data_IF_035659885571
#
_entry.id   IF_035659885571
#
_cell.length_a   1.000
_cell.length_b   1.000
_cell.length_c   1.000
_cell.angle_alpha   90.00
_cell.angle_beta   90.00
_cell.angle_gamma   90.00
#
_symmetry.space_group_name_H-M   'P 1'
#
loop_
_entity.id
_entity.type
_entity.pdbx_description
1 polymer ?
#
# COMPACT_ATOMS: atom_id res chain seq x y z
N UNK A 1 -7.91 -47.78 -6.06
CA UNK A 1 -8.77 -46.60 -6.70
C UNK A 1 -9.06 -46.01 -5.51
N UNK A 2 -8.53 -44.48 -5.43
CA UNK A 2 -8.58 -43.87 -4.41
C UNK A 2 -8.77 -42.66 -4.73
N UNK A 3 -10.28 -42.04 -4.79
CA UNK A 3 -10.82 -41.18 -4.99
C UNK A 3 -10.39 -39.95 -3.82
N UNK A 4 -9.72 -38.90 -5.05
CA UNK A 4 -8.81 -37.51 -4.29
C UNK A 4 -10.58 -36.46 -4.34
N UNK A 5 -10.81 -36.19 -3.01
CA UNK A 5 -11.89 -35.18 -2.95
C UNK A 5 -10.83 -34.28 -3.21
N UNK A 6 -11.70 -33.08 -3.40
CA UNK A 6 -11.08 -31.58 -3.86
C UNK A 6 -11.70 -30.78 -2.64
N UNK A 7 -11.06 -30.08 -1.73
CA UNK A 7 -12.05 -29.58 -0.80
C UNK A 7 -12.16 -28.01 -1.06
N UNK A 8 -13.49 -27.67 -1.64
CA UNK A 8 -13.71 -26.15 -2.34
C UNK A 8 -13.12 -25.56 -0.55
N UNK A 9 -12.36 -24.74 -0.69
CA UNK A 9 -12.74 -23.36 0.51
C UNK A 9 -12.51 -22.73 -0.30
N UNK A 10 -13.12 -21.36 0.61
CA UNK A 10 -13.56 -19.78 0.26
C UNK A 10 -13.87 -19.36 -1.25
N UNK A 11 -15.25 -18.78 -2.05
CA UNK A 11 -15.05 -17.92 -3.33
C UNK A 11 -13.93 -17.33 -2.81
N UNK A 12 -13.09 -17.14 -3.88
CA UNK A 12 -12.51 -15.99 -4.62
C UNK A 12 -12.73 -14.94 -4.74
N UNK A 13 -12.58 -13.47 -4.19
CA UNK A 13 -13.32 -12.19 -4.42
C UNK A 13 -13.12 -12.32 -6.05
N UNK A 14 -13.23 -11.39 -6.96
CA UNK A 14 -12.59 -11.65 -8.03
C UNK A 14 -11.39 -10.53 -8.55
N UNK A 15 -10.34 -11.65 -8.25
CA UNK A 15 -9.12 -10.58 -8.81
C UNK A 15 -9.66 -10.28 -10.12
N UNK A 16 -9.22 -9.16 -10.32
CA UNK A 16 -8.88 -8.44 -11.70
C UNK A 16 -7.73 -10.12 -12.27
N UNK A 17 -8.05 -10.26 -13.21
CA UNK A 17 -7.36 -11.33 -13.80
C UNK A 17 -6.80 -10.87 -15.10
N UNK A 18 -5.48 -10.43 -14.18
CA UNK A 18 -3.84 -9.88 -15.15
C UNK A 18 -3.20 -11.25 -15.28
N UNK A 19 -3.45 -12.25 -16.13
CA UNK A 19 -3.09 -13.57 -16.07
C UNK A 19 -2.20 -12.89 -17.40
N UNK A 20 -0.92 -12.68 -16.68
CA UNK A 20 0.80 -12.90 -17.77
C UNK A 20 0.89 -14.44 -18.04
N UNK A 21 0.73 -14.58 -19.23
CA UNK A 21 1.21 -15.91 -19.88
C UNK A 21 2.49 -15.67 -20.04
N UNK A 22 3.07 -17.11 -20.09
CA UNK A 22 4.78 -17.12 -19.91
C UNK A 22 4.65 -18.69 -21.14
N UNK A 23 5.70 -18.77 -21.86
CA UNK A 23 6.40 -20.11 -22.72
C UNK A 23 7.09 -19.83 -22.00
N UNK A 24 7.79 -21.52 -21.59
CA UNK A 24 8.48 -21.87 -20.49
C UNK A 24 9.43 -22.79 -21.32
N UNK A 25 10.06 -23.03 -22.16
CA UNK A 25 11.07 -24.12 -22.48
C UNK A 25 11.82 -25.01 -21.50
N UNK A 26 11.62 -26.04 -20.96
CA UNK A 26 12.35 -26.49 -19.72
C UNK A 26 13.53 -27.67 -20.34
N UNK A 27 14.52 -27.36 -19.90
CA UNK A 27 15.30 -28.80 -20.15
C UNK A 27 16.65 -29.02 -19.05
N UNK A 28 17.37 -30.03 -18.84
CA UNK A 28 17.86 -30.28 -17.75
C UNK A 28 19.65 -30.22 -18.09
N UNK A 29 20.22 -29.72 -17.05
CA UNK A 29 21.78 -29.43 -17.66
C UNK A 29 22.09 -31.37 -17.13
N UNK A 30 23.24 -31.71 -17.53
CA UNK A 30 23.77 -32.87 -17.14
C UNK A 30 24.43 -32.74 -15.71
N UNK A 31 24.36 -31.86 -14.91
CA UNK A 31 23.91 -32.18 -13.37
C UNK A 31 22.93 -32.56 -12.78
N UNK A 32 21.55 -32.36 -13.66
CA UNK A 32 20.32 -32.34 -13.38
C UNK A 32 19.58 -30.94 -12.63
N UNK A 33 20.36 -29.98 -13.03
CA UNK A 33 19.60 -28.43 -12.67
C UNK A 33 18.95 -28.53 -13.86
N UNK A 34 17.65 -27.35 -13.76
CA UNK A 34 17.06 -26.88 -14.57
C UNK A 34 17.53 -26.33 -15.76
N UNK A 35 16.94 -26.28 -16.75
CA UNK A 35 17.58 -24.94 -17.54
C UNK A 35 16.73 -24.81 -18.75
N UNK A 36 16.57 -23.32 -19.48
CA UNK A 36 15.97 -23.50 -20.46
C UNK A 36 15.94 -22.37 -20.79
N UNK A 37 14.58 -21.36 -21.57
CA UNK A 37 14.09 -20.58 -21.94
C UNK A 37 12.98 -20.07 -21.20
N UNK A 38 12.60 -18.62 -21.07
CA UNK A 38 11.07 -17.88 -20.15
C UNK A 38 10.79 -16.92 -21.73
N UNK A 39 9.65 -16.75 -22.21
CA UNK A 39 9.01 -16.05 -22.72
C UNK A 39 7.58 -14.93 -22.47
N UNK A 40 7.62 -14.29 -22.23
CA UNK A 40 6.03 -14.02 -21.95
C UNK A 40 5.56 -13.92 -23.81
N UNK A 41 3.79 -14.09 -23.27
CA UNK A 41 3.38 -14.38 -24.66
C UNK A 41 2.73 -12.79 -25.56
N UNK A 42 3.30 -12.55 -26.42
CA UNK A 42 2.83 -11.79 -27.21
C UNK A 42 4.78 -10.95 -27.38
N UNK A 43 6.04 -11.35 -26.91
CA UNK A 43 6.60 -11.24 -26.60
C UNK A 43 8.11 -11.90 -28.20
N UNK A 44 8.72 -11.30 -28.78
CA UNK A 44 9.27 -12.16 -29.67
C UNK A 44 10.74 -12.50 -28.95
N UNK A 45 11.68 -11.92 -28.26
CA UNK A 45 12.78 -12.54 -27.67
C UNK A 45 12.41 -13.62 -26.43
N UNK A 46 13.04 -14.28 -26.32
CA UNK A 46 12.89 -15.30 -25.27
C UNK A 46 14.01 -15.40 -24.25
N UNK A 47 14.06 -15.24 -23.22
CA UNK A 47 15.74 -15.21 -22.04
C UNK A 47 16.06 -16.21 -22.15
N UNK A 48 17.13 -16.87 -21.33
CA UNK A 48 17.66 -18.11 -21.28
C UNK A 48 17.92 -17.79 -19.77
N UNK A 49 17.50 -19.10 -19.08
CA UNK A 49 17.97 -19.35 -17.90
C UNK A 49 18.85 -20.92 -17.13
N UNK A 50 19.56 -20.62 -16.45
CA UNK A 50 20.26 -21.73 -15.81
C UNK A 50 19.82 -21.79 -14.28
N UNK A 51 19.36 -22.66 -13.55
CA UNK A 51 19.37 -22.84 -12.37
C UNK A 51 17.66 -22.94 -11.76
N UNK A 52 17.33 -23.03 -10.72
CA UNK A 52 16.15 -22.48 -10.09
C UNK A 52 16.07 -20.53 -9.83
N UNK A 53 17.34 -20.62 -9.08
CA UNK A 53 17.20 -19.00 -9.13
C UNK A 53 17.22 -18.37 -10.51
N UNK A 54 17.73 -18.20 -11.36
CA UNK A 54 17.87 -18.14 -12.92
C UNK A 54 16.28 -18.26 -13.10
N UNK A 55 15.55 -19.36 -13.32
CA UNK A 55 14.33 -19.11 -13.67
C UNK A 55 13.13 -17.82 -12.59
N UNK A 56 13.46 -18.08 -11.74
CA UNK A 56 12.89 -17.03 -10.54
C UNK A 56 13.04 -15.63 -10.84
N UNK A 57 14.72 -15.07 -11.58
CA UNK A 57 15.09 -14.38 -11.72
C UNK A 57 14.00 -13.86 -12.83
N UNK A 58 13.76 -14.25 -13.86
CA UNK A 58 12.88 -14.26 -15.19
C UNK A 58 11.61 -14.09 -15.21
N UNK A 59 11.16 -14.82 -13.92
CA UNK A 59 9.79 -14.75 -13.74
C UNK A 59 9.39 -13.41 -13.27
N UNK A 60 9.97 -12.87 -12.83
CA UNK A 60 10.29 -11.65 -11.64
C UNK A 60 10.79 -10.37 -12.69
N UNK A 61 11.38 -10.43 -13.70
CA UNK A 61 11.93 -9.92 -14.00
C UNK A 61 10.57 -9.10 -15.53
N UNK A 62 9.90 -10.51 -15.85
CA UNK A 62 9.08 -10.53 -16.98
C UNK A 62 7.53 -10.03 -16.18
N UNK A 63 7.60 -10.02 -15.21
CA UNK A 63 6.35 -9.18 -14.72
C UNK A 63 6.62 -8.03 -14.37
N UNK A 64 7.21 -7.45 -15.28
CA UNK A 64 7.85 -5.95 -15.14
C UNK A 64 8.21 -5.67 -13.87
N UNK A 65 9.58 -4.21 -13.87
CA UNK A 65 9.93 -3.79 -12.55
C UNK A 65 8.58 -4.32 -11.75
N UNK A 66 8.64 -4.95 -10.25
CA UNK A 66 7.51 -4.92 -9.43
C UNK A 66 7.91 -3.75 -9.07
N UNK A 67 6.55 -3.08 -9.08
CA UNK A 67 6.54 -1.30 -8.46
C UNK A 67 6.34 -1.85 -6.78
N UNK A 68 7.61 -1.36 -6.39
CA UNK A 68 8.00 -1.55 -4.96
C UNK A 68 6.95 -0.54 -4.38
N UNK A 69 5.52 -0.95 -3.93
CA UNK A 69 4.89 -0.76 -3.12
C UNK A 69 4.99 0.05 -1.80
N UNK A 70 5.82 -1.16 -1.44
CA UNK A 70 6.70 -0.70 0.10
C UNK A 70 7.14 0.34 0.04
N UNK A 71 8.29 0.89 -1.02
CA UNK A 71 8.61 1.77 -1.29
C UNK A 71 7.93 3.24 -1.67
N UNK A 72 6.74 2.85 -2.29
CA UNK A 72 5.73 4.30 -2.69
C UNK A 72 4.46 3.94 -1.03
N UNK A 73 4.66 3.46 -0.34
CA UNK A 73 3.83 3.55 0.63
C UNK A 73 4.60 4.19 1.94
N UNK A 74 6.12 3.92 2.13
CA UNK A 74 7.24 4.79 2.53
C UNK A 74 7.04 6.19 2.57
N UNK A 75 7.19 6.40 1.08
CA UNK A 75 7.13 7.52 0.70
C UNK A 75 5.86 8.77 0.82
N UNK A 76 4.76 8.08 1.06
CA UNK A 76 3.42 8.59 1.41
C UNK A 76 3.43 8.91 2.40
N UNK A 77 4.19 8.41 3.63
CA UNK A 77 3.92 9.11 4.92
C UNK A 77 5.42 9.87 5.31
N UNK A 78 6.36 9.67 4.39
CA UNK A 78 7.73 10.84 4.25
C UNK A 78 7.21 11.97 3.44
N UNK A 79 6.79 11.95 2.56
CA UNK A 79 6.04 13.07 2.26
C UNK A 79 4.78 13.92 2.94
N UNK A 80 4.08 13.08 3.61
CA UNK A 80 3.24 13.97 4.36
C UNK A 80 3.39 14.07 5.68
N UNK A 81 4.39 13.86 6.34
CA UNK A 81 5.63 14.48 7.32
C UNK A 81 6.33 15.42 7.11
N UNK A 82 6.86 15.46 6.23
CA UNK A 82 7.45 16.51 5.82
C UNK A 82 6.56 18.05 5.09
N UNK A 83 5.20 18.00 4.99
CA UNK A 83 4.32 18.16 4.57
C UNK A 83 4.10 18.75 3.16
N UNK A 84 4.49 17.88 2.25
CA UNK A 84 4.85 17.73 1.19
C UNK A 84 3.22 17.21 0.32
N UNK A 85 2.49 17.89 0.70
CA UNK A 85 0.88 17.10 0.11
C UNK A 85 1.03 17.42 -1.05
N UNK A 86 1.55 18.09 -2.02
CA UNK A 86 0.86 18.35 -3.24
C UNK A 86 1.98 16.71 -4.18
N UNK A 87 3.54 16.47 -3.50
CA UNK A 87 4.03 15.77 -3.42
C UNK A 87 3.71 14.06 -3.34
N UNK A 88 3.03 14.29 -1.83
CA UNK A 88 2.24 13.10 -1.96
C UNK A 88 0.68 12.79 -3.11
N UNK A 89 0.43 13.96 -3.23
CA UNK A 89 -0.38 13.68 -4.61
C UNK A 89 0.04 12.94 -5.82
N UNK A 90 1.12 13.19 -6.17
CA UNK A 90 1.67 12.49 -7.18
C UNK A 90 1.85 11.09 -7.28
N UNK A 91 1.88 10.61 -5.43
CA UNK A 91 1.69 8.77 -5.22
C UNK A 91 0.44 8.62 -5.79
N UNK A 92 -0.87 9.15 -5.58
CA UNK A 92 -1.94 8.64 -5.83
C UNK A 92 -2.47 8.70 -6.90
N UNK A 93 -3.62 8.14 -7.74
CA UNK A 93 -3.89 8.01 -8.89
C UNK A 93 -5.05 8.61 -9.23
N UNK A 94 -5.57 9.46 -10.06
CA UNK A 94 -6.85 10.32 -10.23
C UNK A 94 -8.07 9.97 -10.01
N UNK A 95 -8.32 8.50 -9.95
CA UNK A 95 -9.39 7.87 -10.08
C UNK A 95 -9.85 7.22 -8.04
N UNK A 96 -8.64 7.64 -7.43
CA UNK A 96 -8.93 7.13 -6.31
C UNK A 96 -9.47 7.05 -5.02
N UNK A 97 -10.16 6.42 -4.63
CA UNK A 97 -10.96 6.02 -3.91
C UNK A 97 -11.21 5.71 -2.12
N UNK A 98 -10.92 6.57 -1.44
CA UNK A 98 -10.91 6.63 0.09
C UNK A 98 -12.40 5.97 0.90
N UNK A 99 -11.91 4.84 1.68
CA UNK A 99 -13.34 3.87 2.29
C UNK A 99 -13.32 4.74 3.47
N UNK A 100 -12.28 5.32 4.15
CA UNK A 100 -12.40 5.84 5.43
C UNK A 100 -13.11 7.41 5.27
N UNK A 101 -14.30 7.39 5.31
CA UNK A 101 -14.68 8.43 4.70
C UNK A 101 -14.73 9.83 6.29
N UNK A 102 -14.49 11.06 5.82
CA UNK A 102 -14.13 12.23 6.39
C UNK A 102 -15.34 12.97 6.62
N UNK A 103 -16.24 13.39 7.38
CA UNK A 103 -17.53 14.28 7.34
C UNK A 103 -17.28 14.97 6.67
N UNK A 104 -18.10 16.17 5.17
CA UNK A 104 -17.58 16.99 5.05
C UNK A 104 -16.22 16.91 3.76
N UNK A 105 -16.04 15.63 3.04
CA UNK A 105 -15.29 15.36 2.32
C UNK A 105 -15.29 14.82 1.14
N UNK A 106 -15.09 14.61 0.08
CA UNK A 106 -15.74 13.44 -1.10
C UNK A 106 -14.39 12.44 -0.94
N UNK A 107 -14.73 11.68 -0.90
CA UNK A 107 -14.16 10.07 -0.69
C UNK A 107 -13.56 10.21 -2.31
N UNK A 108 -12.84 11.11 -2.31
CA UNK A 108 -11.54 11.25 -3.85
C UNK A 108 -9.83 12.05 -3.37
N UNK A 109 -9.09 11.40 -4.23
CA UNK A 109 -7.93 12.34 -4.23
C UNK A 109 -7.88 13.73 -3.74
N UNK A 110 -8.84 14.54 -4.04
CA UNK A 110 -8.90 15.86 -3.91
C UNK A 110 -9.14 15.66 -1.88
N UNK A 111 -10.20 15.59 -2.04
CA UNK A 111 -11.22 15.16 -0.80
C UNK A 111 -9.71 14.77 0.51
N UNK A 112 -9.20 13.66 0.19
CA UNK A 112 -7.89 12.91 1.11
C UNK A 112 -6.53 14.42 1.36
N UNK A 113 -6.47 15.09 0.09
CA UNK A 113 -5.88 16.22 0.21
C UNK A 113 -5.77 17.15 1.20
N UNK A 114 -6.96 17.37 0.60
CA UNK A 114 -7.71 18.44 1.76
C UNK A 114 -7.89 17.88 3.09
N UNK A 115 -8.35 16.76 3.73
CA UNK A 115 -7.89 16.28 4.82
C UNK A 115 -6.56 16.40 5.44
N UNK A 116 -5.90 16.16 4.37
CA UNK A 116 -4.15 16.02 5.43
C UNK A 116 -3.92 17.94 5.47
N UNK A 117 -3.99 18.38 4.75
CA UNK A 117 -4.26 20.29 4.90
C UNK A 117 -4.65 20.13 6.17
N UNK A 118 -6.03 20.33 6.47
CA UNK A 118 -6.45 20.46 7.68
C UNK A 118 -5.75 19.94 8.71
N UNK A 119 -5.22 18.31 8.57
CA UNK A 119 -4.54 17.85 9.56
C UNK A 119 -3.15 18.47 10.05
N UNK A 120 -2.72 18.78 9.10
CA UNK A 120 -1.11 19.54 9.20
C UNK A 120 -1.50 21.14 9.90
N UNK A 121 -2.50 21.75 8.91
CA UNK A 121 -3.08 22.74 9.85
C UNK A 121 -3.50 23.33 11.52
N UNK A 122 -3.80 21.92 11.81
CA UNK A 122 -4.05 21.64 13.18
C UNK A 122 -2.96 21.31 14.11
N UNK A 123 -1.83 20.28 13.23
CA UNK A 123 -1.07 19.12 13.69
C UNK A 123 0.08 19.71 12.66
N UNK A 124 1.05 20.53 12.73
CA UNK A 124 2.02 21.30 11.91
C UNK A 124 2.97 20.66 12.55
N UNK A 125 3.30 19.71 13.24
CA UNK A 125 5.17 18.98 13.54
C UNK A 125 4.60 17.54 13.14
N UNK A 126 3.54 17.09 12.94
CA UNK A 126 2.85 15.55 12.53
C UNK A 126 3.78 15.06 11.94
N UNK A 127 4.52 13.70 12.58
CA UNK A 127 5.66 12.42 12.16
C UNK A 127 4.95 11.27 12.09
N UNK A 128 4.50 10.59 11.20
CA UNK A 128 4.55 9.04 10.71
C UNK A 128 5.29 8.34 10.58
N UNK A 129 5.57 7.77 12.08
CA UNK A 129 6.99 6.70 11.89
C UNK A 129 6.21 5.11 11.89
N UNK A 130 6.52 4.32 10.69
CA UNK A 130 6.11 3.17 9.50
C UNK A 130 6.55 2.24 10.91
N UNK A 131 6.09 1.45 11.66
CA UNK A 131 6.21 0.34 12.53
C UNK A 131 6.37 -0.95 12.21
N UNK A 132 5.59 -1.06 11.09
CA UNK A 132 5.68 -1.96 10.11
C UNK A 132 4.91 -2.01 8.84
N UNK A 133 5.09 -3.21 8.20
CA UNK A 133 4.83 -2.76 6.56
C UNK A 133 5.00 -4.32 6.39
N UNK A 134 3.35 -5.13 5.28
CA UNK A 134 3.33 -6.35 5.60
C UNK A 134 2.76 -5.96 3.42
N UNK A 135 3.10 -6.37 2.48
CA UNK A 135 3.29 -6.39 1.39
C UNK A 135 2.64 -7.31 0.94
N UNK A 136 1.30 -7.64 -0.09
CA UNK A 136 0.76 -8.39 -0.78
C UNK A 136 1.07 -8.19 -2.63
N UNK A 137 0.21 -8.80 -3.47
CA UNK A 137 0.05 -8.68 -4.34
C UNK A 137 -0.09 -7.46 -4.87
N UNK A 138 -1.12 -6.85 -4.54
CA UNK A 138 -1.58 -5.35 -5.06
C UNK A 138 -1.91 -4.60 -3.84
N UNK A 139 -1.61 -4.85 -2.41
CA UNK A 139 -1.99 -4.03 -1.38
C UNK A 139 -0.76 -4.42 -0.71
N UNK A 140 -0.52 -2.68 -0.04
CA UNK A 140 0.25 -3.01 1.31
C UNK A 140 -0.36 -2.67 2.84
N UNK A 141 0.09 -3.18 3.77
CA UNK A 141 -1.02 -2.91 5.26
C UNK A 141 0.69 -2.35 5.77
N UNK A 142 0.18 -0.75 6.54
CA UNK A 142 0.65 -0.67 7.26
C UNK A 142 0.51 -0.27 8.77
N UNK A 143 0.93 -0.81 9.67
CA UNK A 143 1.55 0.05 10.96
C UNK A 143 1.87 1.31 11.41
N UNK A 144 1.41 2.23 11.78
CA UNK A 144 2.07 3.48 11.88
C UNK A 144 1.89 3.85 13.44
N UNK A 145 2.67 4.54 13.57
CA UNK A 145 2.50 5.57 14.98
C UNK A 145 2.64 7.22 14.52
N UNK A 146 1.65 8.07 14.35
CA UNK A 146 1.58 9.55 14.61
C UNK A 146 2.07 9.96 15.63
N UNK A 147 2.65 11.31 15.93
CA UNK A 147 3.16 11.83 16.90
C UNK A 147 3.03 13.34 16.58
N UNK A 148 2.50 14.19 17.31
CA UNK A 148 2.10 15.30 17.02
C UNK A 148 1.91 16.46 18.22
N UNK A 149 1.91 17.88 18.17
CA UNK A 149 1.42 18.60 18.27
C UNK A 149 0.13 19.58 18.70
N UNK A 150 -0.71 19.88 19.10
CA UNK A 150 -1.90 20.08 18.64
C UNK A 150 -1.97 21.70 18.74
N UNK A 151 -2.27 22.32 17.27
CA UNK A 151 -1.67 23.67 17.70
C UNK A 151 -2.72 24.26 17.05
N UNK A 152 -3.38 23.97 16.05
CA UNK A 152 -4.49 24.30 15.30
C UNK A 152 -6.23 23.81 15.89
N UNK A 153 -7.15 24.43 15.62
CA UNK A 153 -8.71 23.70 15.42
C UNK A 153 -8.71 22.20 14.78
N UNK A 154 -9.23 21.41 15.97
CA UNK A 154 -9.26 20.20 15.09
C UNK A 154 -10.78 19.75 15.67
N UNK A 155 -11.44 19.44 14.56
CA UNK A 155 -12.56 19.04 14.91
C UNK A 155 -13.62 19.73 15.55
N UNK A 156 -13.30 21.07 15.94
CA UNK A 156 -14.15 22.11 16.73
C UNK A 156 -13.61 21.93 17.65
N UNK A 157 -12.69 21.19 18.30
CA UNK A 157 -11.56 20.97 19.42
C UNK A 157 -10.15 22.92 19.38
N UNK A 158 -10.19 23.59 19.92
CA UNK A 158 -9.02 25.17 20.07
C UNK A 158 -7.76 24.39 20.50
N UNK A 159 -7.13 24.45 20.06
CA UNK A 159 -5.45 24.35 20.17
C UNK A 159 -5.46 24.39 21.70
N UNK A 160 -4.89 22.80 22.24
CA UNK A 160 -4.78 22.76 23.57
C UNK A 160 -2.69 22.46 23.75
N UNK A 161 -1.88 23.13 22.86
CA UNK A 161 -0.58 22.59 22.79
C UNK A 161 0.07 21.33 23.24
N UNK A 162 -1.26 19.97 23.64
CA UNK A 162 -0.63 18.98 24.08
C UNK A 162 -0.37 18.19 23.16
N UNK A 163 0.98 17.42 23.35
CA UNK A 163 1.25 16.19 22.32
C UNK A 163 0.39 15.01 22.70
N UNK A 164 0.50 14.44 21.06
CA UNK A 164 -0.51 13.55 21.27
C UNK A 164 0.22 12.00 20.59
N UNK A 165 -0.01 11.05 20.44
CA UNK A 165 0.44 9.80 19.91
C UNK A 165 -0.83 9.14 19.76
N UNK A 166 -1.07 8.71 18.11
CA UNK A 166 -2.10 8.08 17.67
C UNK A 166 -1.24 7.09 16.79
N UNK A 167 -2.32 5.92 17.05
CA UNK A 167 -1.79 4.57 16.41
C UNK A 167 -2.85 4.25 15.22
N UNK A 168 -2.59 4.03 14.34
CA UNK A 168 -3.38 3.38 13.17
C UNK A 168 -2.58 2.89 12.38
N UNK A 169 -3.68 2.06 11.39
CA UNK A 169 -3.08 0.75 10.79
C UNK A 169 -3.62 1.15 8.91
N UNK A 170 -3.28 0.97 8.46
CA UNK A 170 -3.89 1.49 6.66
C UNK A 170 -3.73 0.63 5.91
N UNK A 171 -4.19 0.38 5.03
CA UNK A 171 -4.38 -0.94 3.63
C UNK A 171 -4.34 0.14 2.78
N UNK A 172 -3.28 0.05 1.43
CA UNK A 172 -3.36 0.72 0.10
C UNK A 172 -3.54 -0.09 -0.90
N UNK A 173 -4.07 -0.03 -1.75
CA UNK A 173 -4.35 -0.77 -2.80
C UNK A 173 -3.59 -0.06 -4.22
N UNK A 174 -2.37 -0.33 -5.07
CA UNK A 174 -1.87 0.24 -5.99
C UNK A 174 -2.50 -0.39 -6.89
N UNK A 175 -2.26 0.37 -8.36
CA UNK A 175 -2.69 0.12 -9.58
C UNK A 175 -0.79 -0.54 -10.09
N UNK A 176 -1.17 -1.03 -11.59
CA UNK A 176 -0.08 -1.48 -12.39
C UNK A 176 0.90 -0.11 -12.43
N UNK A 177 1.13 0.81 -12.34
CA UNK A 177 1.88 2.02 -12.69
C UNK A 177 3.06 2.33 -11.01
N UNK A 178 2.13 1.70 -9.77
CA UNK A 178 2.45 2.07 -8.60
C UNK A 178 1.69 3.14 -7.88
N UNK A 179 0.69 3.73 -8.57
CA UNK A 179 -0.08 4.80 -7.55
C UNK A 179 -1.24 4.14 -6.67
N UNK A 180 -1.36 4.73 -5.81
CA UNK A 180 -2.63 4.15 -4.64
C UNK A 180 -3.85 4.66 -5.15
N UNK A 181 -4.57 3.60 -5.05
CA UNK A 181 -5.98 3.52 -5.44
C UNK A 181 -6.95 3.94 -4.91
N UNK A 182 -6.93 2.97 -3.59
CA UNK A 182 -7.83 2.17 -2.88
C UNK A 182 -6.78 2.85 -1.56
N UNK A 183 -7.57 3.65 -0.63
CA UNK A 183 -7.02 3.51 1.27
C UNK A 183 -8.20 3.35 1.76
N UNK A 184 -7.58 2.08 3.00
CA UNK A 184 -8.96 1.61 4.19
C UNK A 184 -7.51 2.26 5.44
N UNK A 185 -8.19 2.68 6.46
CA UNK A 185 -7.85 3.28 7.03
C UNK A 185 -8.36 3.47 8.56
N UNK A 186 -7.93 3.21 9.85
CA UNK A 186 -8.29 3.14 11.54
C UNK A 186 -7.45 3.46 12.04
N UNK A 187 -7.73 4.72 12.79
CA UNK A 187 -6.75 5.26 13.73
C UNK A 187 -7.82 5.41 15.48
N UNK A 188 -6.55 5.35 15.65
CA UNK A 188 -7.45 5.08 17.33
C UNK A 188 -7.49 6.92 18.03
N UNK A 189 -8.58 7.09 17.03
CA UNK A 189 -9.29 8.59 17.55
C UNK A 189 -10.19 8.70 18.81
N UNK A 190 -10.14 7.53 19.60
CA UNK A 190 -10.95 8.06 20.86
C UNK A 190 -9.75 8.19 21.69
N UNK A 191 -8.11 7.34 21.69
CA UNK A 191 -7.20 7.65 22.43
C UNK A 191 -7.04 9.65 22.18
N UNK A 192 -6.52 9.93 20.58
CA UNK A 192 -6.71 10.96 20.61
C UNK A 192 -7.21 12.14 21.37
N UNK A 193 -8.92 11.56 21.21
CA UNK A 193 -10.04 12.81 21.89
C UNK A 193 -9.94 12.52 23.73
N UNK A 194 -9.18 11.93 24.03
CA UNK A 194 -8.72 11.29 25.37
C UNK A 194 -7.67 12.25 25.64
N UNK A 195 -6.28 12.27 25.06
CA UNK A 195 -5.24 13.02 25.21
C UNK A 195 -5.77 14.08 25.13
N UNK A 196 -6.18 14.99 23.88
CA UNK A 196 -6.72 16.28 24.33
C UNK A 196 -7.43 16.73 24.96
N UNK A 197 -8.55 16.04 25.92
CA UNK A 197 -9.15 15.73 26.81
C UNK A 197 -10.90 16.37 26.76
N UNK A 198 -11.25 16.42 25.53
CA UNK A 198 -12.31 15.95 25.08
C UNK A 198 -13.39 15.14 26.04
N UNK A 199 -12.62 14.06 25.68
CA UNK A 199 -13.71 13.10 26.39
C UNK A 199 -12.97 12.19 27.83
N UNK A 200 -13.30 11.70 28.82
CA UNK A 200 -12.61 10.98 29.85
C UNK A 200 -11.79 10.29 29.45
N UNK A 201 -10.87 9.79 30.56
CA UNK A 201 -9.66 8.34 29.93
C UNK A 201 -10.13 7.45 30.53
#
# INVERSE_FOLDING_TARGET
>A
MLESRAVSILNPMPVADTAQEFVLTLRHTPDGGPCGTLRAVGEQDAKAFEGWIGLIGLITECRGATVDHVATMRSTYERISAGDIDGFGDLVAEDFVEHDEVPGLPPTKDGMLDYFRLLLSAFPDMQLDVEDLIAGDDKTVARVRATATHRGEFLGVPPTGKQVEVRLIDIMRFDDDGLVREHWGVADMLSLMQQLGVVPG
#
